data_IF_516854382183
#
_entry.id   IF_516854382183
#
_cell.length_a   1.000
_cell.length_b   1.000
_cell.length_c   1.000
_cell.angle_alpha   90.00
_cell.angle_beta   90.00
_cell.angle_gamma   90.00
#
_symmetry.space_group_name_H-M   'P 1'
#
loop_
_entity.id
_entity.type
_entity.pdbx_description
1 polymer ?
#
# COMPACT_ATOMS: atom_id res chain seq x y z
N UNK A 1 -5.77 -2.95 -10.47
CA UNK A 1 -6.29 -4.29 -9.44
C UNK A 1 -7.40 -4.33 -9.27
N UNK A 2 -7.88 -4.93 -8.53
CA UNK A 2 -9.39 -5.48 -8.12
C UNK A 2 -9.64 -5.60 -6.89
N UNK A 3 -10.14 -4.91 -5.80
CA UNK A 3 -10.33 -5.21 -4.44
C UNK A 3 -10.24 -6.64 -3.71
N UNK A 4 -10.84 -7.57 -5.22
CA UNK A 4 -11.15 -9.16 -4.38
C UNK A 4 -9.90 -9.73 -4.78
N UNK A 5 -8.85 -9.09 -5.42
CA UNK A 5 -7.85 -9.89 -5.65
C UNK A 5 -6.55 -9.44 -4.71
N UNK A 6 -6.99 -8.61 -3.74
CA UNK A 6 -6.10 -8.56 -2.79
C UNK A 6 -6.18 -10.20 -1.20
N UNK A 7 -4.99 -10.03 -1.26
CA UNK A 7 -5.44 -11.29 -0.03
C UNK A 7 -4.45 -11.22 1.66
N UNK A 8 -4.89 -11.15 2.70
CA UNK A 8 -4.34 -11.15 3.68
C UNK A 8 -2.75 -11.73 3.83
N UNK A 9 -2.36 -10.69 4.13
CA UNK A 9 -0.36 -10.89 4.19
C UNK A 9 0.90 -10.66 2.83
N UNK A 10 -0.05 -10.43 1.94
CA UNK A 10 0.49 -10.08 0.46
C UNK A 10 1.36 -8.90 0.53
N UNK A 11 2.11 -8.45 0.23
CA UNK A 11 2.53 -6.79 -0.45
C UNK A 11 2.13 -6.32 -1.36
N UNK A 12 1.64 -5.10 -1.47
CA UNK A 12 1.85 -4.17 -2.03
C UNK A 12 1.80 -3.13 -2.12
N UNK A 13 2.32 -1.96 -3.29
CA UNK A 13 3.15 -1.09 -3.20
C UNK A 13 2.30 -0.06 -3.31
N UNK A 14 2.43 1.39 -3.32
CA UNK A 14 2.52 2.15 -3.03
C UNK A 14 3.29 2.80 -3.94
N UNK A 15 2.93 3.43 -5.58
CA UNK A 15 3.80 3.95 -6.14
C UNK A 15 3.71 5.76 -6.39
N UNK A 16 4.34 6.43 -5.67
CA UNK A 16 4.39 8.16 -5.98
C UNK A 16 5.34 8.49 -6.77
N UNK A 17 4.99 9.69 -7.17
CA UNK A 17 6.63 10.36 -8.28
C UNK A 17 6.76 11.83 -7.55
N UNK A 18 8.18 11.92 -6.98
CA UNK A 18 8.47 13.39 -6.48
C UNK A 18 8.26 14.41 -7.42
N UNK A 19 8.34 14.32 -8.35
CA UNK A 19 8.20 15.65 -10.00
C UNK A 19 7.01 15.02 -10.77
N UNK A 20 6.73 16.33 -11.14
CA UNK A 20 5.68 16.42 -12.12
C UNK A 20 5.56 15.43 -13.48
N UNK A 21 7.07 15.75 -13.89
CA UNK A 21 7.38 15.19 -14.84
C UNK A 21 7.68 13.06 -14.67
N UNK A 22 6.83 12.60 -13.38
CA UNK A 22 6.66 11.32 -12.80
C UNK A 22 8.76 10.62 -13.62
N UNK A 23 9.44 11.34 -13.14
CA UNK A 23 10.75 10.86 -13.49
C UNK A 23 11.50 10.04 -12.31
N UNK A 24 10.96 10.58 -10.64
CA UNK A 24 12.01 10.02 -9.42
C UNK A 24 10.86 9.81 -8.86
N UNK A 25 10.78 8.11 -8.91
CA UNK A 25 9.99 7.32 -8.57
C UNK A 25 10.16 7.47 -6.55
N UNK A 26 9.07 7.30 -6.02
CA UNK A 26 8.96 6.61 -4.37
C UNK A 26 8.69 5.72 -4.33
N UNK A 27 8.70 4.40 -3.81
CA UNK A 27 8.01 2.93 -4.02
C UNK A 27 8.06 3.03 -2.35
N UNK A 28 6.81 2.29 -2.03
CA UNK A 28 6.94 2.31 -0.48
C UNK A 28 6.05 1.26 -0.73
N UNK A 29 6.15 -0.32 0.09
CA UNK A 29 5.55 -1.23 0.23
C UNK A 29 4.60 -1.54 1.53
N UNK A 30 3.47 -1.61 1.28
CA UNK A 30 2.59 -1.96 2.26
C UNK A 30 1.66 -3.28 2.14
N UNK A 31 1.38 -3.66 3.16
CA UNK A 31 0.40 -5.67 3.33
C UNK A 31 -0.58 -5.28 4.19
N UNK A 32 -1.55 -5.98 2.70
CA UNK A 32 -2.94 -5.69 3.31
C UNK A 32 -3.36 -6.37 3.89
N UNK A 33 -4.14 -5.81 5.45
CA UNK A 33 -4.36 -6.62 6.48
C UNK A 33 -6.09 -6.55 6.53
N UNK A 34 -6.42 -6.36 5.62
CA UNK A 34 -8.04 -6.85 5.60
C UNK A 34 -9.23 -5.45 5.15
N UNK A 35 -10.68 -6.21 4.97
CA UNK A 35 -11.65 -4.86 4.77
C UNK A 35 -12.70 -5.05 6.17
N UNK A 36 -12.57 -3.68 6.44
CA UNK A 36 -13.31 -3.11 7.53
C UNK A 36 -12.51 -3.65 9.17
N UNK A 37 -11.61 -3.58 8.96
CA UNK A 37 -11.19 -4.10 10.25
C UNK A 37 -10.74 -3.44 11.65
N UNK A 38 -11.09 -2.24 11.44
CA UNK A 38 -11.15 -1.45 12.72
C UNK A 38 -13.34 -0.78 12.88
N UNK A 39 -14.20 -1.64 12.81
CA UNK A 39 -15.21 -1.13 13.19
C UNK A 39 -15.41 -0.33 14.23
N UNK A 40 -15.12 -0.24 15.31
CA UNK A 40 -14.98 0.69 16.37
C UNK A 40 -14.40 2.06 16.45
N UNK A 41 -13.17 2.24 15.29
CA UNK A 41 -12.89 3.79 14.75
C UNK A 41 -13.59 3.80 13.90
N UNK A 42 -14.53 3.80 12.85
CA UNK A 42 -14.64 3.98 11.70
C UNK A 42 -16.22 3.18 11.72
N UNK A 43 -17.08 3.21 12.73
CA UNK A 43 -18.39 2.71 12.15
C UNK A 43 -19.43 2.70 11.05
N UNK A 44 -18.72 4.51 10.37
CA UNK A 44 -19.26 4.30 8.72
C UNK A 44 -18.55 3.77 7.71
N UNK A 45 -17.26 3.31 8.12
CA UNK A 45 -16.50 2.88 6.94
C UNK A 45 -17.17 1.17 6.54
N UNK A 46 -17.64 1.46 5.11
CA UNK A 46 -18.26 0.41 4.24
C UNK A 46 -17.08 0.37 3.17
N UNK A 47 -16.59 -1.15 2.95
CA UNK A 47 -15.66 -1.56 2.03
C UNK A 47 -14.01 -0.97 1.88
N UNK A 48 -13.93 -0.31 3.28
CA UNK A 48 -12.79 0.05 3.12
C UNK A 48 -11.63 -1.13 3.76
N UNK A 49 -10.44 -1.04 2.88
CA UNK A 49 -9.32 -1.78 2.62
C UNK A 49 -8.52 -1.34 3.27
N UNK A 50 -7.59 -1.84 4.57
CA UNK A 50 -6.45 -1.51 5.20
C UNK A 50 -5.40 -2.16 4.75
N UNK A 51 -4.37 -1.51 5.12
CA UNK A 51 -2.92 -1.62 4.64
C UNK A 51 -1.82 -1.20 5.55
N UNK A 52 -1.07 -1.88 6.11
CA UNK A 52 -0.25 -1.55 7.30
C UNK A 52 1.36 -1.59 6.41
N UNK A 53 1.97 -0.38 6.87
CA UNK A 53 3.45 -0.67 6.48
C UNK A 53 3.94 -1.47 6.44
N UNK A 54 5.14 -2.13 6.22
CA UNK A 54 6.01 -3.23 5.74
C UNK A 54 6.80 -3.21 7.18
N UNK A 55 7.26 -2.04 7.55
CA UNK A 55 8.57 -2.09 8.28
C UNK A 55 7.51 -2.35 9.78
N UNK A 56 6.27 -1.67 10.01
CA UNK A 56 5.42 -1.71 11.32
C UNK A 56 5.12 -3.37 11.19
N UNK A 57 4.76 -3.97 10.31
CA UNK A 57 3.59 -4.91 9.97
C UNK A 57 4.70 -6.32 10.24
N UNK A 58 6.24 -6.01 9.95
CA UNK A 58 7.37 -6.88 10.06
C UNK A 58 7.89 -7.05 11.58
N UNK A 59 7.62 -5.87 12.24
CA UNK A 59 7.94 -5.85 13.77
C UNK A 59 6.85 -6.05 14.88
N UNK A 60 5.48 -5.66 14.67
CA UNK A 60 4.50 -5.73 15.37
C UNK A 60 3.34 -6.78 15.21
N UNK A 61 3.49 -7.57 13.60
CA UNK A 61 2.63 -8.20 12.77
C UNK A 61 1.50 -7.76 12.59
N UNK A 62 0.07 -8.15 12.32
CA UNK A 62 -0.95 -7.53 11.72
C UNK A 62 -1.52 -6.70 12.83
N UNK A 63 -1.72 -5.32 12.56
CA UNK A 63 -2.61 -4.77 13.54
C UNK A 63 -4.11 -5.50 13.45
N UNK A 64 -4.46 -5.86 12.62
CA UNK A 64 -6.28 -6.48 12.32
C UNK A 64 -6.20 -7.73 13.39
N UNK A 65 -5.36 -8.72 13.92
CA UNK A 65 -5.12 -9.64 13.96
C UNK A 65 -4.31 -9.99 15.13
N UNK A 66 -5.04 -11.30 15.68
CA UNK A 66 -4.94 -11.80 17.06
C UNK A 66 -2.80 -12.03 17.48
N UNK A 67 -1.73 -11.43 16.44
CA UNK A 67 -0.76 -12.07 16.06
C UNK A 67 -0.24 -10.08 16.61
N UNK A 68 -0.76 -8.96 16.83
CA UNK A 68 -0.48 -7.94 16.63
C UNK A 68 0.34 -7.96 18.43
N UNK A 69 2.33 -7.38 18.28
CA UNK A 69 2.61 -7.01 19.19
C UNK A 69 3.47 -5.17 19.40
N UNK A 70 3.45 -4.77 20.20
CA UNK A 70 3.20 -3.49 20.23
C UNK A 70 4.60 -3.67 20.30
N UNK A 71 5.38 -2.47 19.49
CA UNK A 71 6.96 -2.27 19.42
C UNK A 71 6.99 -0.71 20.14
N UNK A 72 8.41 -1.04 21.46
CA UNK A 72 8.37 0.58 22.37
C UNK A 72 8.97 1.40 20.71
N UNK A 73 9.14 1.50 20.16
CA UNK A 73 9.93 2.44 19.29
C UNK A 73 9.45 2.45 17.64
N UNK A 74 8.43 1.60 17.90
CA UNK A 74 7.89 1.62 16.32
C UNK A 74 6.03 1.66 16.42
N UNK A 75 5.59 2.72 15.80
CA UNK A 75 4.22 3.29 15.62
C UNK A 75 3.91 2.24 14.91
N UNK A 76 2.77 1.52 14.25
CA UNK A 76 2.06 1.30 13.01
C UNK A 76 1.25 2.35 12.37
N UNK A 77 1.75 2.19 11.21
CA UNK A 77 1.40 2.83 10.21
C UNK A 77 -0.16 2.28 9.27
N UNK A 78 -1.40 2.68 9.46
CA UNK A 78 -2.12 2.28 8.93
C UNK A 78 -2.96 3.02 7.89
N UNK A 79 -2.72 2.73 6.66
CA UNK A 79 -3.47 3.06 5.46
C UNK A 79 -5.30 2.49 5.02
N UNK A 80 -5.72 3.37 5.24
CA UNK A 80 -7.20 3.28 4.93
C UNK A 80 -7.70 3.46 3.17
N UNK A 81 -7.76 2.34 2.60
CA UNK A 81 -8.09 3.18 0.98
C UNK A 81 -9.65 2.50 0.69
N UNK A 82 -10.07 3.00 -0.43
CA UNK A 82 -11.71 2.77 -0.37
C UNK A 82 -11.58 1.96 -1.57
N UNK A 83 -12.10 1.74 -1.79
CA UNK A 83 -12.11 0.40 -2.81
C UNK A 83 -12.13 0.56 -4.16
N UNK A 84 -12.53 1.64 -4.54
CA UNK A 84 -12.98 2.42 -5.73
C UNK A 84 -11.36 3.02 -6.13
N UNK A 85 -10.06 3.02 -5.04
CA UNK A 85 -9.45 3.49 -5.36
C UNK A 85 -7.88 2.39 -5.42
N UNK A 86 -8.50 1.81 -4.76
CA UNK A 86 -7.42 0.50 -5.11
C UNK A 86 -6.31 0.37 -6.36
N UNK A 87 -7.26 0.23 -7.34
CA UNK A 87 -6.71 -0.10 -8.75
C UNK A 87 -6.02 1.49 -9.15
N UNK A 88 -6.10 2.51 -8.83
CA UNK A 88 -5.07 3.84 -8.91
C UNK A 88 -4.41 3.95 -8.10
N UNK A 89 -4.39 3.74 -6.77
CA UNK A 89 -3.53 3.91 -5.93
C UNK A 89 -2.20 3.00 -5.76
N UNK A 90 -2.68 1.54 -6.07
CA UNK A 90 -1.99 0.68 -5.53
C UNK A 90 -1.67 -0.49 -6.32
N UNK A 91 -0.12 -1.05 -6.39
CA UNK A 91 0.16 -2.13 -7.82
C UNK A 91 0.94 -2.98 -6.93
N UNK A 92 0.93 -4.35 -7.73
CA UNK A 92 1.64 -5.21 -7.29
C UNK A 92 3.02 -5.08 -7.77
N UNK A 93 3.97 -5.75 -7.28
CA UNK A 93 4.97 -6.26 -8.23
C UNK A 93 5.45 -5.66 -9.70
N UNK A 94 4.54 -6.28 -10.08
CA UNK A 94 4.26 -6.40 -11.90
C UNK A 94 4.03 -5.37 -12.43
N UNK A 95 3.17 -4.35 -11.42
CA UNK A 95 2.55 -2.72 -11.83
C UNK A 95 3.69 -1.90 -11.63
N UNK A 96 4.58 -2.37 -10.56
CA UNK A 96 5.70 -1.43 -9.95
C UNK A 96 6.84 -1.37 -11.17
N UNK A 97 6.74 -2.82 -11.98
CA UNK A 97 8.38 -2.60 -12.48
C UNK A 97 7.97 -2.15 -14.09
N UNK A 98 6.46 -2.63 -14.30
CA UNK A 98 5.84 -1.50 -15.73
C UNK A 98 6.24 -0.41 -15.22
N UNK A 99 6.05 0.67 -14.39
CA UNK A 99 5.53 1.82 -13.80
C UNK A 99 7.29 2.41 -13.87
N UNK A 100 7.96 2.35 -13.31
CA UNK A 100 9.41 2.35 -13.03
C UNK A 100 9.94 2.09 -14.64
N UNK A 101 9.47 1.36 -15.10
CA UNK A 101 9.78 0.89 -16.74
C UNK A 101 10.30 2.53 -17.42
N UNK A 102 8.44 2.78 -17.45
CA UNK A 102 7.98 3.74 -18.12
C UNK A 102 8.17 4.89 -17.67
N UNK A 103 8.61 5.47 -16.29
CA UNK A 103 9.22 6.50 -16.07
C UNK A 103 11.04 6.44 -16.13
N UNK A 104 11.73 5.45 -16.41
CA UNK A 104 13.08 5.10 -17.25
C UNK A 104 12.73 5.96 -18.39
N UNK A 105 11.88 5.29 -19.57
CA UNK A 105 12.08 5.61 -20.55
C UNK A 105 11.55 7.32 -20.73
N UNK A 106 10.88 8.32 -19.93
CA UNK A 106 10.42 9.79 -20.02
C UNK A 106 11.69 10.44 -19.51
N UNK A 107 12.99 9.95 -19.06
CA UNK A 107 14.21 10.45 -18.92
C UNK A 107 15.53 10.18 -20.10
N UNK A 108 14.90 9.21 -21.00
CA UNK A 108 15.85 9.14 -22.13
C UNK A 108 15.80 10.39 -22.91
N UNK A 109 16.61 10.25 -23.20
CA UNK A 109 16.97 11.62 -24.26
C UNK A 109 15.96 11.29 -25.78
N UNK A 110 15.23 12.31 -26.55
CA UNK A 110 14.79 11.92 -27.70
C UNK A 110 16.14 11.64 -28.80
N UNK A 111 15.91 10.46 -29.18
CA UNK A 111 17.55 10.43 -30.38
C UNK A 111 16.37 10.80 -31.83
#
# INVERSE_FOLDING_TARGET
MSPESLLPGEVYYHLRFADPDMTVPAVEPVVYIGVDVFPDEDPDAVDTHYFQDALSYRFCGSAAGDGFRPHPDIEPLIHPVAADDIGDSLLDLDGVIAALTEARRRTLPIQ
#
